data_IF_562505187289
#
_entry.id   IF_562505187289
#
_cell.length_a   1.000
_cell.length_b   1.000
_cell.length_c   1.000
_cell.angle_alpha   90.00
_cell.angle_beta   90.00
_cell.angle_gamma   90.00
#
_symmetry.space_group_name_H-M   'P 1'
#
loop_
_entity.id
_entity.type
_entity.pdbx_description
1 polymer ?
#
# COMPACT_ATOMS: atom_id res chain seq x y z
N UNK A 1 18.14 1.45 -10.83
CA UNK A 1 17.45 0.34 -10.09
C UNK A 1 17.97 -0.18 -8.96
N UNK A 2 17.12 -0.52 -8.10
CA UNK A 2 17.40 -1.56 -6.95
C UNK A 2 17.10 -3.09 -6.66
N UNK A 3 16.02 -3.22 -7.36
CA UNK A 3 15.19 -4.60 -7.59
C UNK A 3 14.70 -4.32 -8.72
N UNK A 4 15.03 -5.41 -9.60
CA UNK A 4 14.52 -6.14 -11.07
C UNK A 4 14.11 -7.74 -10.86
N UNK A 5 12.56 -7.63 -11.28
CA UNK A 5 11.85 -8.51 -11.29
C UNK A 5 11.53 -9.14 -12.48
N UNK A 6 11.57 -10.08 -12.85
CA UNK A 6 11.61 -10.91 -14.68
C UNK A 6 10.93 -12.23 -15.02
N UNK A 7 9.27 -12.22 -15.26
CA UNK A 7 8.35 -12.92 -15.15
C UNK A 7 8.83 -14.01 -14.19
N UNK A 8 8.00 -13.37 -13.17
CA UNK A 8 7.80 -14.59 -11.92
C UNK A 8 6.72 -15.54 -12.49
N UNK A 9 6.81 -17.31 -12.01
CA UNK A 9 5.71 -17.87 -11.85
C UNK A 9 5.52 -18.63 -10.67
N UNK A 10 4.94 -18.68 -9.78
CA UNK A 10 4.73 -19.83 -8.52
C UNK A 10 3.40 -20.41 -8.65
N UNK A 11 3.58 -21.67 -8.99
CA UNK A 11 2.51 -22.68 -8.68
C UNK A 11 2.68 -23.35 -7.39
N UNK A 12 0.80 -23.44 -6.71
CA UNK A 12 0.82 -24.29 -5.85
C UNK A 12 0.04 -25.58 -6.24
N UNK A 13 -0.56 -26.55 -5.74
CA UNK A 13 -1.45 -27.56 -5.99
C UNK A 13 -3.08 -26.88 -6.33
N UNK A 14 -3.15 -27.02 -7.48
CA UNK A 14 -4.44 -26.58 -8.02
C UNK A 14 -4.93 -25.03 -8.25
N UNK A 15 -3.41 -24.01 -7.96
CA UNK A 15 -3.86 -22.68 -7.80
C UNK A 15 -2.18 -22.40 -8.34
N UNK A 16 -2.21 -21.34 -9.91
CA UNK A 16 -1.12 -20.58 -10.17
C UNK A 16 -1.37 -19.15 -9.12
N UNK A 17 -0.18 -19.11 -7.99
CA UNK A 17 -0.32 -17.72 -7.49
C UNK A 17 0.18 -16.74 -7.94
N UNK A 18 1.26 -16.67 -8.81
CA UNK A 18 1.81 -15.80 -9.37
C UNK A 18 2.12 -16.50 -10.69
N UNK A 19 1.45 -15.90 -11.85
CA UNK A 19 1.72 -15.49 -13.13
C UNK A 19 2.06 -14.76 -14.29
N UNK A 20 3.23 -15.10 -14.26
CA UNK A 20 4.49 -14.06 -15.05
C UNK A 20 4.48 -12.41 -14.55
N UNK A 21 4.72 -12.24 -13.21
CA UNK A 21 4.58 -11.16 -12.35
C UNK A 21 6.03 -9.92 -12.77
N UNK A 22 5.99 -9.21 -13.59
CA UNK A 22 7.51 -8.39 -14.04
C UNK A 22 7.34 -6.88 -13.55
N UNK A 23 8.72 -6.58 -12.74
CA UNK A 23 8.38 -4.98 -12.40
C UNK A 23 10.16 -4.46 -11.77
N UNK A 24 10.42 -3.28 -12.01
CA UNK A 24 11.50 -3.08 -11.15
C UNK A 24 10.81 -1.98 -10.12
N UNK A 25 12.32 -1.83 -9.11
CA UNK A 25 11.75 -0.39 -8.07
C UNK A 25 13.10 0.50 -8.34
N UNK A 26 13.15 1.17 -7.66
CA UNK A 26 14.24 1.87 -8.17
C UNK A 26 14.61 2.24 -6.45
N UNK A 27 15.78 3.10 -6.44
CA UNK A 27 16.30 3.34 -5.08
C UNK A 27 15.54 4.60 -4.50
N UNK A 28 15.55 4.21 -3.51
CA UNK A 28 14.82 5.19 -2.02
C UNK A 28 13.44 5.58 -2.80
N UNK A 29 13.04 4.96 -3.15
CA UNK A 29 11.47 4.82 -3.92
C UNK A 29 10.65 3.63 -3.18
N UNK A 30 9.18 4.14 -2.46
CA UNK A 30 7.73 3.54 -2.32
C UNK A 30 7.42 3.02 -3.11
N UNK A 31 7.57 1.72 -3.32
CA UNK A 31 6.69 0.26 -4.63
C UNK A 31 5.59 -0.42 -3.76
N UNK A 32 4.15 0.05 -4.52
CA UNK A 32 3.25 -0.45 -3.74
C UNK A 32 2.60 -1.64 -4.87
N UNK A 33 2.50 -2.61 -3.83
CA UNK A 33 1.86 -4.14 -4.33
C UNK A 33 0.52 -4.16 -3.86
N UNK A 34 -0.29 -3.74 -4.43
CA UNK A 34 -2.03 -3.56 -4.93
C UNK A 34 -2.82 -4.62 -5.23
N UNK A 35 -3.76 -4.99 -4.35
CA UNK A 35 -5.12 -5.95 -5.01
C UNK A 35 -5.84 -6.57 -3.80
N UNK A 36 -6.60 -7.28 -4.34
CA UNK A 36 -7.44 -8.41 -3.11
C UNK A 36 -7.21 -8.87 -2.39
N UNK A 37 -7.61 -9.58 -1.63
CA UNK A 37 -6.92 -10.94 -0.87
C UNK A 37 -7.07 -11.94 -2.04
N UNK A 38 -5.96 -13.09 -1.89
CA UNK A 38 -5.18 -14.32 -2.96
C UNK A 38 -5.30 -13.58 -4.31
N UNK A 39 -5.27 -12.55 -4.66
CA UNK A 39 -4.00 -11.98 -5.78
C UNK A 39 -3.06 -12.36 -6.19
N UNK A 40 -2.39 -12.92 -5.26
CA UNK A 40 -0.72 -13.34 -4.99
C UNK A 40 0.15 -12.58 -4.53
N UNK A 41 -0.14 -11.03 -3.96
CA UNK A 41 0.48 -10.16 -3.31
C UNK A 41 1.61 -10.82 -2.41
N UNK A 42 1.39 -11.66 -1.32
CA UNK A 42 1.78 -12.21 -0.12
C UNK A 42 3.08 -13.15 -0.61
N UNK A 43 2.43 -14.00 -1.62
CA UNK A 43 3.48 -14.80 -2.26
C UNK A 43 4.59 -14.01 -3.30
N UNK A 44 4.05 -13.09 -3.86
CA UNK A 44 5.30 -12.51 -4.59
C UNK A 44 6.20 -11.67 -4.19
N UNK A 45 5.59 -11.29 -2.59
CA UNK A 45 6.61 -10.57 -1.35
C UNK A 45 7.26 -11.87 -0.80
N UNK A 46 6.95 -12.98 -0.38
CA UNK A 46 7.47 -14.26 -0.05
C UNK A 46 8.74 -14.21 -0.55
N UNK A 47 8.16 -14.53 -2.49
CA UNK A 47 9.61 -14.74 -3.34
C UNK A 47 10.46 -13.88 -3.18
N UNK A 48 10.35 -12.70 -3.03
CA UNK A 48 11.06 -11.44 -3.05
C UNK A 48 12.04 -11.62 -1.77
N UNK A 49 11.87 -11.87 -0.43
CA UNK A 49 12.06 -11.86 0.73
C UNK A 49 12.60 -13.15 0.60
N UNK A 50 12.85 -14.50 -0.42
CA UNK A 50 13.68 -15.25 -0.08
C UNK A 50 12.96 -16.25 0.38
N UNK A 51 12.09 -16.30 1.24
CA UNK A 51 11.19 -17.26 2.04
C UNK A 51 10.59 -18.59 0.98
N UNK A 52 10.55 -17.69 -0.15
CA UNK A 52 9.89 -19.08 -1.07
C UNK A 52 10.55 -18.93 -2.52
N UNK A 53 10.87 -20.23 -3.11
CA UNK A 53 11.28 -20.15 -4.47
C UNK A 53 10.22 -20.16 -5.23
N UNK A 54 10.35 -19.02 -6.80
CA UNK A 54 10.03 -19.12 -7.41
C UNK A 54 10.18 -20.03 -8.36
N UNK A 55 9.28 -20.48 -9.16
CA UNK A 55 8.89 -22.04 -10.08
C UNK A 55 10.23 -21.22 -11.51
N UNK A 56 9.38 -19.83 -11.94
CA UNK A 56 10.41 -19.53 -13.18
C UNK A 56 10.71 -18.01 -12.82
N UNK A 57 11.39 -17.28 -13.29
CA UNK A 57 11.60 -15.93 -13.32
C UNK A 57 12.84 -15.68 -12.43
N UNK A 58 12.93 -14.57 -12.62
CA UNK A 58 14.25 -14.42 -11.82
C UNK A 58 14.62 -13.04 -11.04
N UNK A 59 15.08 -12.75 -10.01
CA UNK A 59 15.13 -11.41 -9.49
C UNK A 59 16.77 -10.99 -9.16
N UNK A 60 16.98 -9.77 -9.56
CA UNK A 60 18.06 -8.76 -9.41
C UNK A 60 18.11 -8.33 -8.61
N UNK A 61 19.06 -7.79 -8.09
CA UNK A 61 19.74 -6.74 -6.82
C UNK A 61 20.52 -5.74 -6.82
N UNK A 62 20.44 -4.90 -7.16
CA UNK A 62 22.01 -3.59 -7.57
C UNK A 62 22.26 -4.81 -9.03
N UNK A 63 21.33 -4.95 -10.26
CA UNK A 63 21.68 -5.41 -11.15
C UNK A 63 22.33 -6.77 -11.26
N UNK A 64 22.90 -7.70 -10.14
CA UNK A 64 23.16 -9.16 -9.96
C UNK A 64 21.79 -9.89 -9.73
N UNK A 65 22.00 -11.30 -9.40
CA UNK A 65 21.33 -12.40 -9.48
C UNK A 65 21.35 -12.06 -7.55
N UNK A 66 19.99 -12.41 -7.11
CA UNK A 66 20.08 -12.48 -5.49
C UNK A 66 20.86 -13.68 -5.44
N UNK A 67 22.09 -13.50 -4.01
CA UNK A 67 22.95 -13.61 -3.30
C UNK A 67 21.95 -14.23 -1.86
N UNK A 68 23.19 -14.96 -1.53
CA UNK A 68 22.18 -15.45 -0.05
C UNK A 68 22.99 -14.00 1.05
N UNK A 69 23.99 -13.32 0.53
CA UNK A 69 23.61 -11.83 1.55
C UNK A 69 23.20 -10.63 0.88
N UNK A 70 22.02 -11.30 0.77
CA UNK A 70 20.61 -10.16 0.06
C UNK A 70 19.89 -10.15 1.08
N UNK A 71 19.76 -11.02 2.03
CA UNK A 71 19.17 -11.24 3.59
C UNK A 71 19.61 -10.13 4.77
N UNK A 72 21.24 -9.92 4.30
CA UNK A 72 21.34 -9.48 5.24
C UNK A 72 21.17 -7.44 4.96
N UNK A 73 20.79 -7.44 3.84
CA UNK A 73 21.12 -5.97 3.72
C UNK A 73 19.62 -5.30 3.49
N UNK A 74 18.16 -7.01 3.57
CA UNK A 74 16.71 -6.10 3.54
C UNK A 74 16.39 -6.85 4.77
N UNK A 75 15.12 -5.54 5.21
CA UNK A 75 14.48 -5.53 5.96
C UNK A 75 13.26 -6.26 6.08
N UNK A 76 12.23 -6.96 6.93
CA UNK A 76 11.42 -7.93 6.73
C UNK A 76 10.41 -6.77 7.60
N UNK A 77 9.36 -7.05 7.24
CA UNK A 77 7.86 -6.57 8.01
C UNK A 77 7.09 -7.77 7.82
N UNK A 78 6.50 -9.01 8.47
CA UNK A 78 5.74 -10.04 7.99
C UNK A 78 4.38 -9.47 8.40
N UNK A 79 3.11 -9.66 7.73
CA UNK A 79 2.08 -9.37 8.41
C UNK A 79 1.56 -10.38 9.39
N UNK A 80 2.17 -11.45 9.63
CA UNK A 80 2.16 -12.06 10.96
C UNK A 80 3.27 -12.57 11.75
N UNK A 81 4.00 -11.86 12.58
CA UNK A 81 5.00 -11.98 13.31
C UNK A 81 4.91 -12.61 14.57
N UNK A 82 5.33 -13.91 14.92
CA UNK A 82 5.35 -14.21 16.30
C UNK A 82 6.41 -13.72 17.10
N UNK A 83 6.11 -13.18 17.85
CA UNK A 83 7.26 -12.12 18.77
C UNK A 83 7.35 -13.65 20.22
N UNK A 84 8.53 -13.80 20.46
CA UNK A 84 8.98 -14.44 21.66
C UNK A 84 7.95 -14.20 22.75
N UNK A 85 7.14 -14.99 23.80
CA UNK A 85 6.46 -14.62 25.02
C UNK A 85 7.77 -14.28 25.82
N UNK A 86 6.71 -13.71 27.03
CA UNK A 86 7.61 -12.40 27.98
C UNK A 86 8.73 -12.23 27.86
N UNK A 87 8.84 -11.50 26.38
CA UNK A 87 10.25 -10.68 26.15
C UNK A 87 9.38 -9.45 26.38
N UNK A 88 10.52 -7.95 26.54
CA UNK A 88 10.19 -6.90 26.69
C UNK A 88 10.28 -6.18 25.17
N UNK A 89 10.38 -5.34 24.99
CA UNK A 89 10.06 -4.58 23.32
C UNK A 89 11.89 -4.38 23.81
N UNK A 90 12.52 -4.00 24.81
CA UNK A 90 13.99 -4.26 24.39
C UNK A 90 15.36 -4.99 24.55
N UNK A 91 14.74 -6.40 24.85
CA UNK A 91 14.84 -7.75 24.68
C UNK A 91 14.70 -7.79 23.31
N UNK A 92 13.46 -7.82 22.75
CA UNK A 92 12.59 -8.52 21.20
C UNK A 92 14.12 -7.64 20.43
N UNK A 93 14.16 -6.28 20.42
CA UNK A 93 15.29 -5.37 19.84
C UNK A 93 16.54 -6.00 19.81
N UNK A 94 17.07 -5.92 21.06
CA UNK A 94 18.57 -6.49 21.35
C UNK A 94 18.48 -8.34 20.27
N UNK A 95 17.55 -9.23 20.59
CA UNK A 95 17.78 -10.37 20.20
C UNK A 95 17.76 -10.37 18.47
N UNK A 96 16.81 -8.79 17.58
CA UNK A 96 17.24 -9.22 16.55
C UNK A 96 18.42 -8.39 16.03
N UNK A 97 19.05 -7.83 16.72
CA UNK A 97 20.21 -6.96 16.18
C UNK A 97 21.37 -7.90 16.37
N UNK A 98 21.19 -8.86 17.07
CA UNK A 98 22.39 -9.99 17.57
C UNK A 98 22.32 -10.85 16.09
N UNK A 99 21.39 -11.16 15.61
CA UNK A 99 21.45 -11.82 14.57
C UNK A 99 22.09 -11.28 13.01
N UNK A 100 22.53 -10.35 13.29
CA UNK A 100 22.99 -9.02 11.62
C UNK A 100 24.52 -8.67 12.08
N UNK A 101 25.06 -8.61 11.70
CA UNK A 101 26.52 -8.00 11.77
C UNK A 101 26.77 -6.74 11.34
N UNK A 102 25.91 -6.28 10.29
CA UNK A 102 26.11 -4.66 10.51
C UNK A 102 24.45 -4.36 11.18
N UNK A 103 24.27 -3.49 12.02
CA UNK A 103 23.35 -3.06 12.68
C UNK A 103 22.85 -1.23 13.05
N UNK A 104 21.41 -0.86 13.00
CA UNK A 104 21.84 0.32 13.17
C UNK A 104 21.81 0.72 14.69
N UNK A 105 22.09 1.64 15.65
CA UNK A 105 21.93 1.80 16.62
C UNK A 105 20.64 1.85 17.28
N UNK A 106 20.69 0.56 18.39
CA UNK A 106 19.23 0.69 19.11
C UNK A 106 18.26 1.66 19.35
N UNK A 107 18.84 2.65 20.25
CA UNK A 107 18.87 4.16 19.97
C UNK A 107 17.94 5.10 19.55
N UNK A 108 18.42 5.25 18.17
CA UNK A 108 18.29 5.36 16.85
C UNK A 108 16.56 4.65 16.30
N UNK A 109 17.10 3.56 16.65
CA UNK A 109 15.36 2.77 15.78
C UNK A 109 14.23 3.16 16.97
N UNK A 110 14.56 3.30 18.12
CA UNK A 110 13.96 3.44 19.51
C UNK A 110 13.30 5.06 19.73
N UNK A 111 13.76 6.16 19.14
CA UNK A 111 13.37 7.33 18.73
C UNK A 111 12.54 7.69 17.49
N UNK A 112 13.33 7.01 16.17
CA UNK A 112 12.41 6.55 15.19
C UNK A 112 11.31 6.10 14.85
N UNK A 113 11.15 5.28 15.74
CA UNK A 113 9.87 4.44 16.02
C UNK A 113 9.07 4.44 17.29
N UNK A 114 8.95 5.27 18.18
CA UNK A 114 8.34 6.49 19.08
C UNK A 114 7.96 5.19 20.31
N UNK A 115 9.29 4.32 20.50
CA UNK A 115 9.33 3.16 21.39
C UNK A 115 9.73 3.90 22.28
N UNK A 116 10.24 4.51 23.37
CA UNK A 116 10.37 4.65 24.12
C UNK A 116 9.96 4.52 25.66
N UNK A 117 8.74 4.79 25.42
CA UNK A 117 8.37 4.73 26.91
C UNK A 117 7.57 2.98 26.89
N UNK A 118 7.90 2.38 25.88
CA UNK A 118 7.65 1.13 25.45
C UNK A 118 8.78 0.38 26.09
N UNK A 119 9.79 -0.02 26.12
CA UNK A 119 11.15 -0.26 26.23
C UNK A 119 10.94 -1.45 27.17
N UNK A 120 10.60 -1.31 28.24
CA UNK A 120 10.33 -2.63 29.59
C UNK A 120 9.45 -2.94 29.19
N UNK A 121 8.08 -2.38 28.41
CA UNK A 121 7.39 -3.34 27.94
C UNK A 121 6.92 -4.65 27.76
N UNK A 122 6.18 -5.59 28.15
CA UNK A 122 6.11 -7.08 27.58
C UNK A 122 5.01 -7.11 26.06
N UNK A 123 6.02 -7.60 25.42
CA UNK A 123 5.26 -7.63 23.73
C UNK A 123 3.93 -7.88 23.96
N UNK A 124 3.27 -8.78 24.59
CA UNK A 124 1.99 -9.15 24.61
C UNK A 124 1.18 -8.35 24.74
N UNK A 125 1.38 -7.28 25.63
CA UNK A 125 0.43 -6.04 26.37
C UNK A 125 0.65 -4.70 25.61
N UNK A 126 1.09 -5.23 24.01
CA UNK A 126 1.63 -3.68 22.98
C UNK A 126 -0.09 -3.89 22.73
N UNK A 127 -0.64 -2.49 22.17
CA UNK A 127 -1.62 -2.11 21.46
C UNK A 127 -1.37 -2.99 19.83
N UNK A 128 -2.09 -3.01 19.17
CA UNK A 128 -1.61 -3.26 17.90
C UNK A 128 -1.15 -2.47 16.93
N UNK A 129 -1.07 -0.96 17.27
CA UNK A 129 0.01 0.16 16.57
C UNK A 129 1.47 0.31 17.42
N UNK A 130 1.19 -0.29 18.42
CA UNK A 130 2.55 -0.50 19.35
C UNK A 130 3.19 -1.11 18.65
N UNK A 131 2.80 -2.32 18.20
CA UNK A 131 2.96 -3.71 17.84
C UNK A 131 3.67 -3.69 16.55
N UNK A 132 2.95 -3.14 15.88
CA UNK A 132 3.48 -2.41 14.36
C UNK A 132 4.46 -1.59 14.25
N UNK A 133 4.89 -0.78 15.07
CA UNK A 133 5.82 -0.07 15.29
C UNK A 133 7.09 -0.62 15.80
N UNK A 134 7.11 -1.96 16.50
CA UNK A 134 7.85 -2.73 16.93
C UNK A 134 8.52 -3.15 15.81
N UNK A 135 7.75 -4.10 15.39
CA UNK A 135 7.68 -5.28 14.18
C UNK A 135 8.53 -4.09 12.98
N UNK A 136 8.04 -2.89 12.57
CA UNK A 136 8.91 -2.12 12.28
C UNK A 136 10.31 -1.62 12.26
N UNK A 137 10.96 -1.09 13.64
CA UNK A 137 11.98 -0.98 14.02
C UNK A 137 12.55 -2.39 14.02
N UNK A 138 12.11 -3.85 14.36
CA UNK A 138 12.61 -4.99 14.07
C UNK A 138 13.61 -5.05 12.55
N UNK A 139 12.43 -4.63 11.36
CA UNK A 139 12.59 -4.89 10.33
C UNK A 139 13.76 -3.65 9.37
N UNK A 140 14.25 -2.92 10.58
CA UNK A 140 15.22 -1.79 9.98
C UNK A 140 16.42 -2.11 11.01
N UNK A 141 16.18 -2.97 12.04
CA UNK A 141 17.70 -3.67 12.90
C UNK A 141 19.18 -3.79 12.00
N UNK A 142 19.17 -3.73 11.02
CA UNK A 142 19.93 -4.43 9.76
C UNK A 142 20.75 -3.21 9.42
N UNK A 143 20.12 -2.08 9.69
CA UNK A 143 19.98 -0.75 8.70
C UNK A 143 20.16 -0.83 7.23
N UNK A 144 18.54 -1.96 6.38
CA UNK A 144 18.27 -2.34 5.44
C UNK A 144 18.60 -1.23 4.46
N UNK A 145 18.68 -1.55 2.96
CA UNK A 145 18.34 -0.75 1.80
C UNK A 145 17.31 -0.97 1.26
N UNK A 146 16.64 -2.10 1.24
CA UNK A 146 15.20 -2.25 0.76
C UNK A 146 14.32 -2.84 2.32
N UNK A 147 13.69 -2.55 2.46
CA UNK A 147 12.28 -2.86 3.64
C UNK A 147 11.09 -3.05 2.79
N UNK A 148 10.45 -4.54 3.12
CA UNK A 148 9.23 -5.43 2.96
C UNK A 148 8.71 -4.77 4.22
N UNK A 149 7.50 -4.58 3.89
CA UNK A 149 6.19 -4.24 4.52
C UNK A 149 4.59 -5.13 3.73
N UNK A 150 4.66 -6.31 4.89
CA UNK A 150 3.20 -7.07 3.76
C UNK A 150 2.38 -6.94 5.08
N UNK A 151 1.05 -6.07 4.04
CA UNK A 151 0.25 -5.55 5.06
C UNK A 151 0.05 -4.77 6.20
N UNK A 152 0.93 -3.47 6.46
CA UNK A 152 1.58 -3.45 7.75
C UNK A 152 0.71 -2.57 8.62
N UNK A 153 -0.29 -2.09 8.09
CA UNK A 153 -1.33 -1.27 8.63
C UNK A 153 -2.97 -2.03 8.93
N UNK A 154 -3.08 -3.45 8.67
CA UNK A 154 -4.24 -4.27 8.43
C UNK A 154 -4.43 -4.21 10.00
N UNK A 155 -5.42 -3.99 10.50
CA UNK A 155 -6.62 -4.52 11.32
C UNK A 155 -5.96 -2.97 12.55
N UNK A 156 -5.69 -2.02 11.98
CA UNK A 156 -5.23 -0.75 12.85
C UNK A 156 -6.51 -0.06 12.63
N UNK A 157 -6.49 1.22 13.78
CA UNK A 157 -7.83 2.12 14.06
C UNK A 157 -6.94 2.81 12.96
N UNK A 158 -7.99 4.16 13.00
CA UNK A 158 -7.58 5.43 11.58
C UNK A 158 -5.69 5.90 12.37
N UNK A 159 -6.44 6.49 13.47
CA UNK A 159 -4.95 7.20 13.99
C UNK A 159 -3.89 6.66 13.95
N UNK A 160 -3.92 4.96 14.51
CA UNK A 160 -2.58 4.36 14.44
C UNK A 160 -1.74 3.83 13.20
N UNK A 161 -2.89 4.09 11.98
CA UNK A 161 -2.47 4.07 10.39
C UNK A 161 -1.99 5.19 10.47
N UNK A 162 -2.46 6.28 10.01
CA UNK A 162 -1.35 7.66 10.17
C UNK A 162 -0.28 7.99 10.58
N UNK A 163 0.00 7.38 11.73
CA UNK A 163 1.00 7.12 12.64
C UNK A 163 1.75 6.72 12.22
N UNK A 164 1.47 5.30 11.67
CA UNK A 164 2.55 4.05 11.18
C UNK A 164 2.81 5.06 9.68
N UNK A 165 2.33 5.30 8.88
CA UNK A 165 2.53 6.33 7.40
C UNK A 165 3.25 7.50 7.77
N UNK A 166 3.72 7.69 8.70
CA UNK A 166 4.43 8.76 9.34
C UNK A 166 5.64 8.34 9.41
N UNK A 167 6.08 7.25 9.85
CA UNK A 167 6.99 6.59 10.43
C UNK A 167 7.69 5.91 9.44
N UNK A 168 6.90 5.39 7.97
CA UNK A 168 7.20 4.74 6.60
C UNK A 168 7.84 6.22 5.61
N UNK A 169 7.23 7.03 6.02
CA UNK A 169 7.59 8.77 4.99
C UNK A 169 8.89 9.04 5.75
N UNK A 170 9.01 9.29 6.81
CA UNK A 170 10.24 9.06 7.66
C UNK A 170 11.53 8.45 7.20
N UNK A 171 11.39 7.24 7.10
CA UNK A 171 12.53 5.91 6.47
C UNK A 171 12.54 6.27 4.71
N UNK A 172 11.65 6.64 4.35
CA UNK A 172 11.71 6.95 3.11
C UNK A 172 12.09 8.02 2.64
N UNK A 173 12.55 9.22 3.89
CA UNK A 173 13.44 10.60 3.38
C UNK A 173 14.63 10.31 4.31
N UNK A 174 14.89 9.02 4.71
CA UNK A 174 16.35 8.65 4.86
C UNK A 174 16.89 7.99 3.58
N UNK A 175 16.30 7.97 2.78
CA UNK A 175 16.66 7.54 1.20
C UNK A 175 16.60 5.70 1.48
N UNK A 176 15.57 5.23 2.43
CA UNK A 176 15.64 3.90 1.99
C UNK A 176 14.17 3.31 1.01
N UNK A 177 14.76 2.14 0.29
CA UNK A 177 13.66 1.92 -0.21
C UNK A 177 12.92 0.51 0.10
N UNK A 178 11.48 1.11 -0.16
CA UNK A 178 10.24 0.04 0.16
C UNK A 178 9.27 -0.43 -0.38
N UNK A 179 9.12 -1.68 -0.60
CA UNK A 179 8.26 -2.68 -1.25
C UNK A 179 7.15 -2.86 -0.16
N UNK A 180 5.79 -2.32 -0.57
CA UNK A 180 4.96 -3.03 0.73
C UNK A 180 3.51 -3.68 -0.29
N UNK A 181 2.67 -4.40 0.47
CA UNK A 181 1.47 -4.93 -0.12
C UNK A 181 0.41 -4.60 0.62
N UNK A 182 -0.49 -4.24 -0.14
CA UNK A 182 -1.80 -3.54 0.89
C UNK A 182 -2.72 -3.69 0.53
N UNK A 183 -4.30 -3.62 0.19
CA UNK A 183 -5.58 -3.70 0.13
C UNK A 183 -5.91 -2.43 -0.24
N UNK A 184 -5.13 -1.60 1.11
CA UNK A 184 -6.18 -0.15 1.57
C UNK A 184 -5.59 1.08 0.46
N UNK A 185 -6.40 1.11 -0.46
CA UNK A 185 -5.51 2.44 -1.21
C UNK A 185 -5.69 3.82 -1.16
N UNK A 186 -5.88 4.13 0.23
CA UNK A 186 -5.85 5.50 0.75
C UNK A 186 -3.99 5.41 1.02
N UNK A 187 -3.74 4.06 1.80
CA UNK A 187 -2.74 3.84 2.25
C UNK A 187 -0.91 4.16 0.79
N UNK A 188 -1.63 3.49 -0.35
CA UNK A 188 -1.01 3.18 -1.38
C UNK A 188 -1.02 4.67 -2.14
N UNK A 189 -2.04 5.46 -1.68
CA UNK A 189 -1.92 6.56 -2.30
C UNK A 189 -1.17 7.63 -1.55
N UNK A 190 -0.87 7.35 -0.45
CA UNK A 190 -0.35 8.08 0.77
C UNK A 190 1.21 7.91 0.07
N UNK A 191 1.43 6.42 0.79
CA UNK A 191 3.12 6.24 0.68
C UNK A 191 3.92 6.32 -0.94
N UNK A 192 2.91 5.20 -1.47
CA UNK A 192 3.73 5.00 -2.53
C UNK A 192 4.29 6.05 -4.13
N UNK A 193 5.54 5.93 -4.43
CA UNK A 193 5.18 6.73 -5.26
C UNK A 193 5.18 6.26 -7.11
N UNK A 194 5.37 4.42 -6.82
CA UNK A 194 4.83 3.66 -7.86
C UNK A 194 3.91 2.53 -7.31
N UNK A 195 2.69 2.13 -8.21
CA UNK A 195 2.02 1.09 -7.97
C UNK A 195 2.16 0.09 -9.24
N UNK A 196 1.58 -1.00 -8.68
CA UNK A 196 1.74 -2.18 -9.68
C UNK A 196 -0.06 -2.86 -8.95
N UNK A 197 -1.15 -2.87 -9.61
CA UNK A 197 -1.98 -3.45 -9.43
C UNK A 197 -2.46 -4.46 -10.10
N UNK A 198 -2.88 -6.02 -8.81
CA UNK A 198 -2.20 -7.15 -8.97
C UNK A 198 -3.64 -7.84 -8.95
N UNK A 199 -3.94 -9.06 -10.10
CA UNK A 199 -5.56 -9.47 -10.10
C UNK A 199 -4.78 -10.88 -10.86
N UNK A 200 -5.68 -11.95 -9.71
CA UNK A 200 -5.20 -13.54 -9.89
C UNK A 200 -3.79 -13.77 -10.81
N UNK A 201 -2.82 -13.63 -9.75
CA UNK A 201 -1.27 -13.82 -9.68
C UNK A 201 -0.72 -12.39 -11.06
N UNK A 202 -1.39 -11.76 -11.67
CA UNK A 202 -1.29 -10.80 -12.42
C UNK A 202 -1.15 -9.18 -12.38
N UNK A 203 0.05 -9.07 -12.70
CA UNK A 203 -0.14 -7.04 -12.84
C UNK A 203 -0.70 -6.90 -13.99
N UNK A 204 -2.04 -6.38 -13.64
CA UNK A 204 -3.24 -5.91 -14.70
C UNK A 204 -3.02 -4.46 -15.30
N UNK A 205 -1.87 -3.41 -14.21
CA UNK A 205 -1.44 -1.63 -14.32
C UNK A 205 -0.29 -1.70 -13.47
N UNK A 206 0.48 -0.84 -13.93
CA UNK A 206 1.74 0.07 -13.56
C UNK A 206 1.56 1.35 -13.56
N UNK A 207 1.81 2.28 -12.99
CA UNK A 207 2.83 3.68 -12.63
C UNK A 207 2.28 4.32 -11.66
N UNK A 208 2.41 5.72 -11.32
CA UNK A 208 1.97 6.46 -10.21
C UNK A 208 0.79 6.51 -10.36
N UNK A 209 0.61 7.03 -8.80
CA UNK A 209 -0.80 6.31 -8.71
C UNK A 209 -1.82 7.70 -9.46
N UNK A 210 -1.15 9.28 -9.07
CA UNK A 210 -1.59 9.84 -9.96
C UNK A 210 -1.86 10.02 -11.36
N UNK A 211 -1.34 9.43 -11.67
CA UNK A 211 -0.85 9.27 -13.55
C UNK A 211 -2.01 8.30 -13.91
N UNK A 212 -2.23 7.39 -13.21
CA UNK A 212 -2.94 6.26 -13.16
C UNK A 212 -4.63 6.74 -13.21
N UNK A 213 -4.54 7.48 -12.10
CA UNK A 213 -6.17 8.02 -11.90
C UNK A 213 -6.70 9.08 -12.90
N UNK A 214 -5.54 10.15 -13.54
CA UNK A 214 -5.35 11.11 -14.44
C UNK A 214 -5.86 10.53 -16.07
N UNK A 215 -4.84 9.16 -16.30
CA UNK A 215 -5.39 8.34 -17.23
C UNK A 215 -7.13 7.58 -17.81
N UNK A 216 -7.66 7.80 -16.56
CA UNK A 216 -8.76 6.34 -16.45
C UNK A 216 -10.08 7.51 -16.22
N UNK A 217 -10.04 8.71 -15.49
CA UNK A 217 -10.63 9.43 -15.08
C UNK A 217 -10.98 11.04 -14.82
N UNK A 218 -11.72 11.47 -15.35
CA UNK A 218 -11.83 13.49 -15.35
C UNK A 218 -11.40 13.22 -13.68
N UNK A 219 -10.95 14.84 -13.88
CA UNK A 219 -10.31 15.56 -12.69
C UNK A 219 -11.26 15.49 -11.20
N UNK A 220 -12.52 15.77 -11.58
CA UNK A 220 -13.63 15.15 -10.33
C UNK A 220 -14.89 14.85 -10.79
N UNK A 221 -15.40 14.54 -9.95
CA UNK A 221 -16.85 13.72 -9.74
C UNK A 221 -17.74 14.79 -8.95
N UNK A 222 -18.43 15.39 -9.82
CA UNK A 222 -19.77 16.12 -8.85
C UNK A 222 -20.97 14.94 -9.16
N UNK A 223 -21.37 15.30 -7.78
CA UNK A 223 -22.77 14.49 -7.51
C UNK A 223 -23.17 15.31 -6.51
N UNK A 224 -24.71 14.82 -7.42
CA UNK A 224 -26.20 15.91 -6.52
C UNK A 224 -26.96 14.89 -5.99
N UNK A 225 -27.40 14.56 -4.62
CA UNK A 225 -28.73 14.09 -5.00
C UNK A 225 -29.94 14.10 -5.66
N UNK A 226 -30.06 12.90 -6.24
CA UNK A 226 -31.71 12.59 -6.71
C UNK A 226 -32.65 13.43 -6.39
N UNK A 227 -33.40 13.37 -4.88
CA UNK A 227 -34.55 13.71 -4.15
C UNK A 227 -33.81 15.56 -4.18
N UNK A 228 -32.74 16.04 -4.37
CA UNK A 228 -32.58 17.60 -4.29
C UNK A 228 -32.58 18.37 -5.67
N UNK A 229 -33.41 17.41 -6.88
CA UNK A 229 -33.46 18.15 -8.09
C UNK A 229 -35.09 17.76 -8.02
N UNK A 230 -35.41 19.30 -8.94
CA UNK A 230 -36.87 19.40 -8.96
C UNK A 230 -37.42 18.71 -9.57
N UNK A 231 -36.76 17.99 -10.69
CA UNK A 231 -37.56 17.04 -11.26
C UNK A 231 -36.45 16.03 -11.62
N UNK A 232 -36.02 14.89 -11.13
CA UNK A 232 -35.08 13.54 -11.12
C UNK A 232 -35.00 13.08 -12.97
N UNK A 233 -35.64 13.20 -13.23
CA UNK A 233 -35.89 12.97 -14.46
C UNK A 233 -35.25 13.63 -15.72
N UNK A 234 -34.83 15.15 -15.40
CA UNK A 234 -34.59 16.10 -15.90
C UNK A 234 -33.19 16.15 -15.79
N UNK A 235 -32.10 15.73 -15.35
CA UNK A 235 -31.21 15.83 -15.23
C UNK A 235 -30.44 16.59 -16.00
N UNK A 236 -29.52 17.88 -15.25
CA UNK A 236 -28.47 18.94 -16.13
C UNK A 236 -27.75 17.99 -17.11
N UNK A 237 -26.99 18.25 -18.60
CA UNK A 237 -26.44 18.03 -19.34
C UNK A 237 -25.67 17.40 -18.67
N UNK A 238 -24.69 16.04 -18.56
CA UNK A 238 -23.21 15.57 -19.01
C UNK A 238 -23.83 14.40 -16.97
N UNK A 239 -24.84 15.04 -16.52
CA UNK A 239 -25.24 13.71 -15.22
C UNK A 239 -26.05 13.07 -15.68
N UNK A 240 -25.51 11.50 -15.07
CA UNK A 240 -26.18 10.68 -15.36
C UNK A 240 -26.76 10.01 -13.76
N UNK A 241 -27.54 9.32 -13.48
CA UNK A 241 -28.39 8.91 -12.50
C UNK A 241 -27.09 7.70 -11.55
N UNK A 242 -26.89 7.15 -10.58
CA UNK A 242 -26.37 6.40 -10.38
C UNK A 242 -26.64 6.23 -8.58
N UNK A 243 -27.38 5.41 -8.71
CA UNK A 243 -28.17 4.80 -7.00
C UNK A 243 -28.95 6.07 -6.63
N UNK A 244 -28.62 6.81 -5.40
CA UNK A 244 -29.30 8.13 -5.05
C UNK A 244 -28.91 9.22 -5.82
N UNK A 245 -27.77 9.17 -6.35
CA UNK A 245 -27.05 10.38 -6.87
C UNK A 245 -27.16 10.50 -8.45
N UNK A 246 -27.27 12.02 -8.74
CA UNK A 246 -26.75 12.11 -10.62
C UNK A 246 -25.23 12.48 -10.46
N UNK A 247 -24.41 11.75 -10.85
CA UNK A 247 -22.98 12.30 -11.47
C UNK A 247 -22.75 12.28 -12.41
N UNK A 248 -21.60 13.58 -12.44
CA UNK A 248 -20.64 14.21 -13.70
C UNK A 248 -19.47 14.02 -13.58
N UNK A 249 -18.86 13.74 -14.42
CA UNK A 249 -17.37 13.23 -14.54
C UNK A 249 -17.42 14.80 -15.22
N UNK A 250 -16.15 15.93 -14.36
CA UNK A 250 -15.65 16.92 -14.72
C UNK A 250 -14.36 17.34 -14.85
N UNK A 251 -13.41 17.65 -15.70
CA UNK A 251 -12.69 18.59 -15.90
C UNK A 251 -12.67 19.80 -15.55
N UNK A 252 -13.97 20.78 -15.16
CA UNK A 252 -14.26 21.67 -14.91
C UNK A 252 -15.28 22.39 -14.02
N UNK A 253 -14.52 22.69 -12.85
CA UNK A 253 -15.66 22.39 -11.55
C UNK A 253 -16.22 24.15 -11.82
N UNK A 254 -16.18 24.52 -12.09
CA UNK A 254 -16.32 26.08 -12.50
C UNK A 254 -17.64 25.69 -13.44
N UNK A 255 -17.39 25.71 -14.26
CA UNK A 255 -18.41 25.61 -15.42
C UNK A 255 -19.07 24.56 -15.44
N UNK A 256 -19.39 23.08 -14.22
CA UNK A 256 -20.06 22.55 -13.86
C UNK A 256 -21.39 23.22 -12.58
N UNK A 257 -20.12 23.55 -11.83
CA UNK A 257 -21.49 24.38 -10.92
C UNK A 257 -22.02 25.46 -11.25
N UNK A 258 -21.69 26.42 -12.67
CA UNK A 258 -22.33 27.55 -12.97
C UNK A 258 -23.67 27.09 -13.78
N UNK A 259 -23.34 25.19 -14.50
CA UNK A 259 -24.46 24.64 -15.57
C UNK A 259 -25.64 24.08 -13.59
N UNK A 260 -25.44 23.82 -12.72
CA UNK A 260 -25.81 23.61 -11.21
C UNK A 260 -26.78 25.01 -11.18
N UNK A 261 -26.24 26.00 -11.19
CA UNK A 261 -26.53 27.13 -10.68
C UNK A 261 -27.89 27.72 -11.46
N UNK A 262 -27.67 27.72 -12.90
CA UNK A 262 -28.79 27.34 -14.25
C UNK A 262 -29.74 26.94 -14.34
N UNK A 263 -29.68 25.45 -13.78
CA UNK A 263 -30.53 24.71 -14.01
C UNK A 263 -31.34 24.42 -12.42
N UNK A 264 -30.91 25.73 -11.83
CA UNK A 264 -31.88 25.46 -10.35
C UNK A 264 -31.53 24.97 -9.64
N UNK A 265 -30.54 24.04 -9.72
CA UNK A 265 -30.16 22.79 -8.63
C UNK A 265 -29.96 23.45 -7.32
N UNK A 266 -30.06 22.77 -6.26
CA UNK A 266 -29.47 23.04 -4.80
C UNK A 266 -28.20 22.76 -4.71
N UNK A 267 -26.86 23.62 -4.30
CA UNK A 267 -25.70 23.47 -4.32
C UNK A 267 -25.61 22.89 -2.61
N UNK A 268 -26.51 23.15 -1.62
CA UNK A 268 -26.67 22.69 -0.44
C UNK A 268 -26.00 21.46 0.20
N UNK A 269 -26.69 20.15 -0.71
CA UNK A 269 -26.14 19.53 -0.82
C UNK A 269 -25.06 18.52 -1.91
N UNK A 270 -24.48 19.08 -2.57
CA UNK A 270 -23.66 19.02 -3.49
C UNK A 270 -22.27 18.15 -2.71
N UNK A 271 -21.89 17.22 -3.44
CA UNK A 271 -20.74 16.45 -3.37
C UNK A 271 -19.44 16.93 -4.47
N UNK A 272 -18.30 17.17 -4.22
CA UNK A 272 -17.38 16.73 -5.30
C UNK A 272 -16.43 16.60 -4.77
N UNK A 273 -15.73 15.27 -5.54
CA UNK A 273 -14.53 14.27 -4.86
C UNK A 273 -13.83 14.05 -6.11
N UNK A 274 -12.69 13.77 -5.87
CA UNK A 274 -11.59 13.66 -7.17
C UNK A 274 -11.55 11.89 -6.53
N UNK A 275 -11.34 11.27 -8.00
CA UNK A 275 -11.16 10.00 -8.24
C UNK A 275 -10.62 8.99 -7.25
N UNK A 276 -10.20 7.64 -6.86
CA UNK A 276 -9.82 7.52 -5.87
C UNK A 276 -9.08 6.34 -6.43
N UNK A 277 -7.86 5.77 -5.49
CA UNK A 277 -7.56 4.18 -6.47
C UNK A 277 -8.88 3.22 -6.14
N UNK A 278 -9.35 3.47 -5.35
CA UNK A 278 -10.58 2.41 -5.25
C UNK A 278 -11.31 2.27 -6.19
N UNK A 279 -11.48 3.41 -6.78
CA UNK A 279 -12.21 3.72 -8.24
C UNK A 279 -11.58 3.29 -9.57
N UNK A 280 -10.83 3.44 -9.22
CA UNK A 280 -9.53 2.67 -10.85
C UNK A 280 -9.54 1.18 -10.45
N UNK A 281 -9.01 0.39 -9.26
CA UNK A 281 -9.42 -0.67 -9.14
C UNK A 281 -10.86 -1.06 -9.61
N UNK A 282 -11.92 -0.92 -9.13
CA UNK A 282 -13.08 -1.22 -9.78
C UNK A 282 -13.24 -1.11 -11.14
N UNK A 283 -12.80 0.27 -12.28
CA UNK A 283 -12.53 0.18 -12.96
C UNK A 283 -12.15 -1.01 -14.23
N UNK A 284 -10.95 -1.38 -13.18
CA UNK A 284 -9.68 -2.31 -14.08
C UNK A 284 -10.36 -3.64 -13.96
N UNK A 285 -10.76 -4.19 -12.93
CA UNK A 285 -11.11 -5.32 -12.35
C UNK A 285 -12.71 -6.16 -12.12
N UNK A 286 -13.85 -4.84 -12.68
CA UNK A 286 -15.20 -5.50 -12.59
C UNK A 286 -15.83 -5.51 -11.10
N UNK A 287 -14.50 -5.41 -10.00
CA UNK A 287 -14.95 -6.03 -8.65
C UNK A 287 -14.34 -5.31 -7.90
N UNK A 288 -15.06 -4.85 -6.58
CA UNK A 288 -14.31 -4.18 -5.28
C UNK A 288 -13.76 -5.22 -4.72
N UNK A 289 -12.79 -4.16 -3.67
CA UNK A 289 -11.69 -5.05 -3.03
C UNK A 289 -12.35 -5.81 -1.83
N UNK A 290 -13.51 -5.98 -1.12
CA UNK A 290 -13.87 -6.44 -0.32
C UNK A 290 -15.13 -7.39 -1.01
N UNK A 291 -15.33 -7.77 -1.75
CA UNK A 291 -16.21 -8.89 -1.97
C UNK A 291 -15.34 -10.14 -2.23
N UNK A 292 -14.87 -10.92 -1.17
CA UNK A 292 -14.11 -11.97 -1.01
C UNK A 292 -14.40 -12.16 0.84
#
# INVERSE_FOLDING_TARGET
MLLEVDNLVKDYPGVRAVDGVSFAVDEGRCFGLLGPNGAGKTTTLEILEGITDADEGTIHFHGTPRSDDYRQVVGIQFQNTALQDFQTVREALKLFDSFYARHRPIDELVELCNLGELLDRDTRKLSGGQRQRLLLAIALVNDPELVFLDEPTTGLDPQSRRNFWSLVEGIKAEGKTILLTTHYMEEASVLCDEIAVIDRGRIIKRGRPEKLLAQHFPRALVRVPLHALSNPELLPTGFEPRGEYAIAPTNDIEATLQLLTQSAVPLDELHISTPTLDDLFLKLTGHGLRES
#
